data_IF_352871120497
#
_entry.id   IF_352871120497
#
_cell.length_a   1.000
_cell.length_b   1.000
_cell.length_c   1.000
_cell.angle_alpha   90.00
_cell.angle_beta   90.00
_cell.angle_gamma   90.00
#
_symmetry.space_group_name_H-M   'P 1'
#
loop_
_entity.id
_entity.type
_entity.pdbx_description
1 polymer ?
#
# COMPACT_ATOMS: atom_id res chain seq x y z
N UNK A 1 -14.47 -13.66 -3.22
CA UNK A 1 -13.51 -13.61 -4.37
C UNK A 1 -15.06 -13.97 -5.33
N UNK A 2 -15.38 -12.36 -6.76
CA UNK A 2 -15.69 -13.47 -7.77
C UNK A 2 -15.19 -13.64 -8.57
N UNK A 3 -16.06 -14.30 -9.76
CA UNK A 3 -15.12 -14.99 -11.18
C UNK A 3 -13.99 -13.68 -11.51
N UNK A 4 -14.63 -12.71 -11.69
CA UNK A 4 -14.35 -11.89 -12.44
C UNK A 4 -12.88 -11.43 -11.86
N UNK A 5 -13.15 -11.06 -10.14
CA UNK A 5 -12.07 -11.09 -9.23
C UNK A 5 -11.02 -12.21 -9.60
N UNK A 6 -11.30 -13.32 -9.62
CA UNK A 6 -10.05 -14.21 -10.08
C UNK A 6 -9.35 -14.36 -11.22
N UNK A 7 -10.71 -14.13 -12.11
CA UNK A 7 -9.98 -14.03 -13.73
C UNK A 7 -8.82 -12.67 -14.00
N UNK A 8 -8.83 -11.89 -13.34
CA UNK A 8 -8.28 -10.62 -13.21
C UNK A 8 -6.47 -10.97 -12.48
N UNK A 9 -7.09 -11.65 -11.33
CA UNK A 9 -6.27 -11.85 -10.23
C UNK A 9 -5.22 -12.86 -10.72
N UNK A 10 -5.40 -13.72 -11.62
CA UNK A 10 -4.59 -14.60 -12.26
C UNK A 10 -4.29 -14.68 -13.86
N UNK A 11 -4.64 -13.21 -14.33
CA UNK A 11 -4.34 -13.08 -16.01
C UNK A 11 -4.99 -13.89 -16.92
N UNK A 12 -6.27 -14.25 -15.99
CA UNK A 12 -6.75 -15.68 -17.30
C UNK A 12 -8.15 -15.63 -18.04
N UNK A 13 -8.40 -15.77 -19.02
CA UNK A 13 -10.12 -15.78 -19.34
C UNK A 13 -10.98 -16.29 -18.29
N UNK A 14 -12.23 -15.80 -18.12
CA UNK A 14 -13.25 -16.43 -17.61
C UNK A 14 -13.56 -18.01 -17.76
N UNK A 15 -13.55 -18.30 -19.29
CA UNK A 15 -13.78 -19.52 -19.57
C UNK A 15 -12.71 -20.44 -19.45
N UNK A 16 -10.98 -20.26 -18.99
CA UNK A 16 -10.40 -21.47 -18.65
C UNK A 16 -10.72 -21.40 -17.20
N UNK A 17 -11.01 -20.28 -16.21
CA UNK A 17 -11.35 -20.71 -15.05
C UNK A 17 -13.18 -21.34 -14.97
N UNK A 18 -13.68 -21.20 -15.57
CA UNK A 18 -15.05 -22.56 -15.61
C UNK A 18 -14.04 -23.66 -15.82
N UNK A 19 -13.41 -23.53 -17.11
CA UNK A 19 -13.03 -24.91 -16.75
C UNK A 19 -12.10 -25.88 -15.98
N UNK A 20 -11.48 -24.92 -15.37
CA UNK A 20 -10.75 -25.60 -14.25
C UNK A 20 -11.99 -25.75 -13.17
N UNK A 21 -12.74 -24.48 -13.19
CA UNK A 21 -13.95 -25.12 -11.57
C UNK A 21 -14.68 -26.85 -12.24
N UNK A 22 -14.57 -27.02 -13.05
CA UNK A 22 -14.74 -28.47 -13.60
C UNK A 22 -13.64 -29.66 -13.36
N UNK A 23 -12.64 -29.15 -12.95
CA UNK A 23 -11.60 -29.75 -12.82
C UNK A 23 -10.47 -29.60 -11.22
N UNK A 24 -11.51 -29.40 -10.22
CA UNK A 24 -10.80 -28.95 -9.48
C UNK A 24 -9.28 -28.74 -8.69
N UNK A 25 -8.83 -29.98 -8.87
CA UNK A 25 -7.16 -30.50 -9.01
C UNK A 25 -6.53 -29.28 -9.28
N UNK A 26 -6.80 -28.41 -10.64
CA UNK A 26 -6.18 -27.76 -10.99
C UNK A 26 -5.87 -26.19 -10.63
N UNK A 27 -7.78 -26.01 -10.15
CA UNK A 27 -7.83 -24.80 -9.36
C UNK A 27 -6.79 -25.55 -7.92
N UNK A 28 -7.05 -26.06 -7.16
CA UNK A 28 -6.02 -26.08 -5.94
C UNK A 28 -4.37 -25.68 -6.64
N UNK A 29 -3.56 -26.48 -6.77
CA UNK A 29 -2.46 -26.56 -7.76
C UNK A 29 -2.11 -25.11 -7.70
N UNK A 30 -3.38 -24.58 -8.40
CA UNK A 30 -3.11 -22.84 -8.84
C UNK A 30 -3.23 -22.06 -7.46
N UNK A 31 -3.89 -22.44 -6.70
CA UNK A 31 -4.17 -21.59 -5.40
C UNK A 31 -3.08 -21.73 -4.87
N UNK A 32 -2.28 -23.17 -4.54
CA UNK A 32 -0.90 -23.52 -3.59
C UNK A 32 0.12 -22.90 -4.50
N UNK A 33 0.03 -22.75 -5.49
CA UNK A 33 1.71 -22.23 -6.09
C UNK A 33 1.10 -20.62 -6.26
N UNK A 34 0.58 -19.55 -5.88
CA UNK A 34 -0.01 -18.65 -5.52
C UNK A 34 0.38 -18.13 -4.24
N UNK A 35 1.19 -17.11 -4.04
CA UNK A 35 1.76 -17.38 -2.73
C UNK A 35 0.53 -16.31 -2.16
N UNK A 36 -0.27 -16.35 -1.63
CA UNK A 36 -1.25 -15.26 -1.09
C UNK A 36 -0.86 -13.59 -0.59
N UNK A 37 0.41 -13.59 0.02
CA UNK A 37 0.74 -12.93 0.38
C UNK A 37 1.39 -11.66 -0.92
N UNK A 38 1.79 -12.50 -2.19
CA UNK A 38 2.61 -11.94 -3.11
C UNK A 38 1.04 -11.79 -4.08
N UNK A 39 0.48 -11.93 -4.05
CA UNK A 39 -1.16 -11.93 -4.93
C UNK A 39 -1.61 -10.79 -4.51
N UNK A 40 -2.05 -11.09 -3.02
CA UNK A 40 -2.73 -9.90 -2.28
C UNK A 40 -1.65 -8.62 -2.65
N UNK A 41 -0.51 -8.37 -2.70
CA UNK A 41 0.32 -7.45 -3.09
C UNK A 41 0.23 -7.13 -4.46
N UNK A 42 -0.21 -7.61 -5.24
CA UNK A 42 -0.44 -7.28 -6.76
C UNK A 42 -1.52 -6.59 -7.16
N UNK A 43 -2.75 -7.03 -6.14
CA UNK A 43 -3.95 -6.79 -6.01
C UNK A 43 -3.71 -4.96 -5.54
N UNK A 44 -3.20 -4.97 -4.80
CA UNK A 44 -2.90 -3.23 -3.95
C UNK A 44 -2.17 -2.56 -4.94
N UNK A 45 -1.54 -2.35 -6.02
CA UNK A 45 -0.64 -2.25 -7.14
C UNK A 45 -1.17 -1.68 -7.92
N UNK A 46 -2.64 -2.01 -8.38
CA UNK A 46 -3.69 -1.25 -8.85
C UNK A 46 -4.41 -0.42 -8.35
N UNK A 47 -4.99 -0.13 -7.14
CA UNK A 47 -5.50 0.51 -6.46
C UNK A 47 -4.76 1.88 -6.29
N UNK A 48 -3.19 1.46 -5.93
CA UNK A 48 -1.84 2.36 -5.65
C UNK A 48 -2.12 3.56 -7.12
N UNK A 49 -2.09 3.36 -8.10
CA UNK A 49 -1.66 4.19 -9.31
C UNK A 49 -3.65 5.06 -9.85
N UNK A 50 -4.07 4.73 -8.35
CA UNK A 50 -5.62 5.58 -9.22
C UNK A 50 -5.31 7.07 -8.72
N UNK A 51 -5.35 8.06 -9.83
CA UNK A 51 -5.66 9.01 -9.87
C UNK A 51 -7.15 9.99 -8.65
N UNK A 52 -7.25 10.44 -7.36
CA UNK A 52 -7.83 10.65 -6.77
C UNK A 52 -8.08 12.02 -7.06
N UNK A 53 -9.69 12.90 -6.23
CA UNK A 53 -9.78 14.23 -6.03
C UNK A 53 -9.49 14.07 -4.51
N UNK A 54 -7.71 14.65 -4.15
CA UNK A 54 -7.53 15.25 -2.51
C UNK A 54 -8.31 16.22 -2.48
N UNK A 55 -8.57 16.06 -1.08
CA UNK A 55 -9.03 17.12 -0.34
C UNK A 55 -8.17 17.95 1.16
N UNK A 56 -7.46 18.75 1.27
CA UNK A 56 -6.34 18.46 2.02
C UNK A 56 -7.20 18.99 3.88
N UNK A 57 -8.73 19.41 3.81
CA UNK A 57 -10.22 19.85 4.76
C UNK A 57 -9.96 18.74 5.60
N UNK A 58 -9.69 17.06 4.44
CA UNK A 58 -9.62 16.19 5.71
C UNK A 58 -9.12 15.72 6.32
N UNK A 59 -7.68 16.59 6.31
CA UNK A 59 -6.34 15.86 7.33
C UNK A 59 -6.21 17.24 8.09
N UNK A 60 -5.37 16.76 8.95
CA UNK A 60 -4.84 17.77 10.43
C UNK A 60 -3.80 18.80 9.53
N UNK A 61 -3.55 18.18 8.88
CA UNK A 61 -2.01 19.11 7.98
C UNK A 61 -2.14 18.90 6.75
N UNK A 62 -2.00 19.66 5.60
CA UNK A 62 -1.89 19.50 4.21
C UNK A 62 -0.08 19.64 3.69
N UNK A 63 -0.29 18.09 3.61
CA UNK A 63 0.79 17.71 3.14
C UNK A 63 1.55 18.08 1.99
N UNK A 64 0.60 18.74 0.80
CA UNK A 64 0.58 19.01 -0.57
C UNK A 64 0.40 20.92 -0.37
N UNK A 65 0.81 21.16 0.61
CA UNK A 65 1.15 22.81 1.11
C UNK A 65 1.29 23.94 -0.02
N UNK A 66 1.65 23.53 -1.13
CA UNK A 66 1.76 24.38 -2.49
C UNK A 66 -0.12 24.07 -2.97
N UNK A 67 -1.13 23.67 -2.67
CA UNK A 67 -2.30 23.06 -2.79
C UNK A 67 -3.29 23.07 -1.84
N UNK A 68 -3.78 24.49 -1.20
CA UNK A 68 -4.61 24.65 -0.17
C UNK A 68 -6.22 24.19 -0.60
N UNK A 69 -6.19 24.19 -2.13
CA UNK A 69 -7.37 23.26 -3.02
C UNK A 69 -7.19 22.02 -3.22
N UNK A 70 -8.50 21.43 -3.44
CA UNK A 70 -8.83 20.33 -4.28
C UNK A 70 -7.73 20.25 -5.08
N UNK A 71 -6.86 18.75 -5.46
CA UNK A 71 -6.20 18.76 -6.10
C UNK A 71 -6.03 17.05 -6.99
N UNK A 72 -5.57 16.61 -7.80
CA UNK A 72 -5.66 15.29 -8.71
C UNK A 72 -4.28 14.65 -7.63
N UNK A 73 -4.28 13.97 -7.09
CA UNK A 73 -3.38 13.17 -6.47
C UNK A 73 -3.19 11.98 -6.90
N UNK A 74 -1.69 10.94 -6.86
CA UNK A 74 -2.18 9.42 -6.64
C UNK A 74 -2.45 8.52 -5.56
N UNK A 75 -3.27 8.00 -5.07
CA UNK A 75 -3.14 7.68 -3.81
C UNK A 75 -2.27 6.94 -3.18
N UNK A 76 -1.14 6.11 -4.20
CA UNK A 76 -0.05 6.50 -3.55
C UNK A 76 0.72 7.29 -2.58
N UNK A 77 0.72 8.43 -3.37
CA UNK A 77 1.41 10.16 -2.92
C UNK A 77 0.63 10.38 -1.74
N UNK A 78 -0.85 10.46 -1.64
CA UNK A 78 -1.49 10.86 -0.92
C UNK A 78 -0.77 10.20 0.87
N UNK A 79 -1.48 8.87 0.54
CA UNK A 79 -0.50 7.76 1.28
C UNK A 79 1.07 7.62 2.20
N UNK A 80 1.88 7.97 1.11
CA UNK A 80 3.14 8.29 0.96
C UNK A 80 3.39 9.43 1.84
N UNK A 81 3.25 10.55 1.43
CA UNK A 81 3.37 11.45 2.53
C UNK A 81 2.87 11.55 3.72
N UNK A 82 1.48 11.37 4.04
CA UNK A 82 0.81 11.27 4.94
C UNK A 82 1.63 10.49 6.27
N UNK A 83 1.86 9.12 5.76
CA UNK A 83 2.95 8.36 6.60
C UNK A 83 4.02 9.09 6.61
N UNK A 84 4.73 9.93 6.29
CA UNK A 84 6.21 10.77 6.67
C UNK A 84 5.59 11.53 8.18
N UNK A 85 3.97 12.52 7.79
CA UNK A 85 3.72 12.82 8.90
C UNK A 85 3.76 12.57 10.17
N UNK A 86 3.22 11.35 10.40
CA UNK A 86 3.40 10.28 11.10
C UNK A 86 2.16 10.88 12.54
N UNK A 87 1.27 11.46 11.81
CA UNK A 87 0.15 11.50 12.81
C UNK A 87 -0.96 10.59 12.53
N UNK A 88 -1.37 10.35 13.90
CA UNK A 88 -2.13 9.36 14.36
C UNK A 88 -3.41 9.59 13.83
N UNK A 89 -4.12 10.65 13.90
CA UNK A 89 -5.44 11.00 13.40
C UNK A 89 -5.69 10.42 11.97
N UNK A 90 -4.66 11.21 11.44
CA UNK A 90 -4.44 11.37 9.75
C UNK A 90 -4.39 9.93 8.72
N UNK A 91 -3.55 9.08 9.53
CA UNK A 91 -3.23 7.84 9.54
C UNK A 91 -4.20 7.18 9.58
N UNK A 92 -5.15 7.13 10.56
CA UNK A 92 -6.99 6.36 11.04
C UNK A 92 -7.40 6.58 10.26
N UNK A 93 -7.55 8.46 9.54
CA UNK A 93 -8.43 8.68 8.58
C UNK A 93 -7.94 7.66 6.96
N UNK A 94 -6.58 7.82 6.55
CA UNK A 94 -6.19 7.00 5.31
C UNK A 94 -6.58 6.08 5.38
N UNK A 95 -6.62 4.78 6.28
CA UNK A 95 -6.77 3.64 6.78
C UNK A 95 -7.93 3.73 6.33
N UNK A 96 -9.35 4.61 6.67
CA UNK A 96 -10.56 4.65 7.21
C UNK A 96 -11.30 4.62 5.07
N UNK A 97 -10.26 5.47 4.36
CA UNK A 97 -10.63 5.77 2.78
C UNK A 97 -9.97 4.39 2.05
N UNK A 98 -8.76 4.21 2.21
CA UNK A 98 -7.84 3.24 1.08
C UNK A 98 -7.77 2.19 1.91
N UNK A 99 -8.56 1.66 3.07
CA UNK A 99 -7.94 0.55 3.71
C UNK A 99 -6.85 0.18 4.22
N UNK A 100 -6.54 -0.41 5.35
CA UNK A 100 -5.86 -0.75 6.33
C UNK A 100 -4.25 -1.68 5.21
N UNK A 101 -5.09 -2.70 4.21
CA UNK A 101 -4.24 -3.47 3.35
C UNK A 101 -3.44 -2.27 2.43
N UNK A 102 -4.01 -1.55 2.05
CA UNK A 102 -3.33 -1.03 0.95
C UNK A 102 -2.20 0.01 1.75
N UNK A 103 -2.53 0.79 2.66
CA UNK A 103 -1.91 1.64 3.80
C UNK A 103 -0.54 0.91 4.47
N UNK A 104 -0.74 -0.17 4.28
CA UNK A 104 0.35 -1.02 5.06
C UNK A 104 1.74 -1.53 3.72
N UNK A 105 0.69 -2.10 3.18
CA UNK A 105 1.39 -1.92 1.43
C UNK A 105 2.51 -1.05 1.58
N UNK A 106 1.83 0.43 1.22
CA UNK A 106 2.70 1.70 0.60
C UNK A 106 3.93 1.80 2.17
N UNK A 107 3.44 1.68 3.70
CA UNK A 107 4.27 1.81 4.49
C UNK A 107 5.78 0.99 4.08
N UNK A 108 5.19 -0.55 3.68
CA UNK A 108 6.50 -1.44 3.50
C UNK A 108 7.59 -1.08 2.40
N UNK A 109 6.57 -0.62 1.60
CA UNK A 109 7.55 -0.11 0.40
C UNK A 109 7.97 1.17 0.32
N UNK A 110 7.86 2.09 1.30
CA UNK A 110 8.22 3.42 1.50
C UNK A 110 9.89 3.29 2.55
N UNK A 111 9.21 1.90 3.22
CA UNK A 111 10.75 1.76 4.03
C UNK A 111 11.57 0.31 3.39
N UNK A 112 11.12 -0.34 2.94
CA UNK A 112 12.28 -0.71 1.40
C UNK A 112 13.05 -0.11 1.30
N UNK A 113 12.25 0.50 -0.12
CA UNK A 113 13.22 2.18 -0.60
C UNK A 113 13.94 3.11 0.05
N UNK A 114 13.43 2.96 1.27
CA UNK A 114 14.68 4.07 2.04
C UNK A 114 15.52 3.14 2.32
N UNK A 115 15.49 1.95 3.02
CA UNK A 115 16.56 1.34 3.58
C UNK A 115 17.98 0.57 2.15
N UNK A 116 16.55 0.71 1.20
CA UNK A 116 17.42 -0.20 -0.14
C UNK A 116 18.65 1.26 -0.48
N UNK A 117 18.42 2.47 0.02
CA UNK A 117 18.97 3.77 -0.38
C UNK A 117 20.08 3.43 0.15
N UNK A 118 20.21 3.11 1.70
CA UNK A 118 21.10 2.79 3.18
C UNK A 118 21.02 4.17 3.76
N UNK A 119 20.75 5.57 3.71
CA UNK A 119 20.47 6.50 4.10
C UNK A 119 19.41 7.36 3.86
N UNK A 120 19.32 8.35 4.87
CA UNK A 120 18.25 9.41 4.85
C UNK A 120 18.96 10.79 4.92
N UNK A 121 19.01 11.80 3.39
CA UNK A 121 19.24 12.69 3.71
C UNK A 121 18.78 13.83 4.44
N UNK A 122 19.10 14.53 4.90
CA UNK A 122 18.77 15.39 6.01
C UNK A 122 19.42 17.05 5.50
N UNK A 123 19.03 17.32 4.44
CA UNK A 123 19.56 19.14 4.51
C UNK A 123 20.78 19.84 4.64
N UNK A 124 21.95 18.50 4.71
CA UNK A 124 23.17 18.85 5.24
C UNK A 124 23.81 17.82 6.06
N UNK A 125 23.34 16.24 6.09
CA UNK A 125 23.88 15.83 7.00
C UNK A 125 23.26 14.05 6.05
N UNK A 126 23.56 13.18 6.12
CA UNK A 126 22.80 11.56 5.50
C UNK A 126 23.49 10.74 6.81
N UNK A 127 21.93 10.66 7.27
CA UNK A 127 21.92 9.51 8.67
C UNK A 127 21.93 8.03 7.67
N UNK A 128 22.93 7.23 8.18
CA UNK A 128 23.29 5.85 7.22
C UNK A 128 22.16 5.10 8.09
N UNK A 129 21.46 4.06 6.97
CA UNK A 129 20.73 3.39 8.40
C UNK A 129 21.16 2.50 7.57
N UNK A 130 21.05 1.21 8.80
CA UNK A 130 21.83 -0.16 8.95
C UNK A 130 20.53 -1.36 9.51
N UNK A 131 20.95 -2.76 9.39
CA UNK A 131 19.90 -3.69 9.30
C UNK A 131 18.36 -3.50 8.91
N UNK A 132 17.66 -4.20 9.76
CA UNK A 132 16.26 -4.46 8.80
C UNK A 132 15.37 -3.10 8.95
N UNK A 133 14.78 -2.65 7.96
CA UNK A 133 13.81 -1.74 7.86
C UNK A 133 12.35 -1.94 9.26
N UNK A 134 12.20 -2.97 9.33
CA UNK A 134 11.00 -3.23 10.24
C UNK A 134 11.09 -3.29 11.48
N UNK A 135 12.87 -3.27 11.60
CA UNK A 135 12.75 -2.98 13.14
C UNK A 135 13.26 -1.56 13.67
N UNK A 136 13.08 -0.61 12.97
CA UNK A 136 12.96 0.88 13.05
C UNK A 136 12.07 1.38 14.14
N UNK A 137 12.09 1.86 15.04
CA UNK A 137 11.41 2.44 15.86
C UNK A 137 10.04 2.98 15.42
N UNK A 138 10.33 3.75 14.56
CA UNK A 138 9.48 4.43 13.20
C UNK A 138 8.71 4.06 12.65
N UNK A 139 8.87 2.97 11.92
CA UNK A 139 8.08 1.76 11.22
C UNK A 139 7.03 0.82 12.40
N UNK A 140 7.61 0.50 13.62
CA UNK A 140 6.55 -0.24 14.92
C UNK A 140 5.81 0.67 14.26
N UNK A 141 5.75 2.24 15.17
CA UNK A 141 4.65 3.24 15.76
C UNK A 141 4.02 2.97 14.37
N UNK A 142 4.24 3.02 13.33
CA UNK A 142 3.41 3.29 11.99
C UNK A 142 2.27 1.93 11.44
N UNK A 143 3.21 0.99 12.02
CA UNK A 143 2.69 0.00 11.81
C UNK A 143 1.89 -1.01 12.87
N UNK A 144 1.84 -0.14 14.34
CA UNK A 144 0.91 -0.24 15.36
C UNK A 144 -0.22 0.32 14.97
N UNK A 145 -0.12 2.10 14.69
CA UNK A 145 -1.59 2.63 14.71
C UNK A 145 -2.26 2.22 13.36
N UNK A 146 -1.58 1.61 12.53
CA UNK A 146 -2.50 0.25 11.32
C UNK A 146 -2.27 -0.31 11.82
N UNK A 147 -2.27 -1.49 12.45
CA UNK A 147 -2.59 -2.23 13.41
C UNK A 147 -4.01 -2.15 14.01
N UNK A 148 -4.03 -0.90 14.77
CA UNK A 148 -5.65 -0.47 15.41
C UNK A 148 -6.27 0.28 14.83
N UNK A 149 -6.25 0.85 12.91
CA UNK A 149 -7.47 0.09 12.16
C UNK A 149 -7.55 -0.93 11.88
#
# INVERSE_FOLDING_TARGET
>A
MTQQEISRLLDIPDRTLRDWKKNRSRLYDVLESLDYDETKEKQSFQDTNDVVVFNPKKYTTNCFWQTNETSSQTVYSIIYNYLSLMDASDIKQICKEYGKSLVRYVLNDKYKKMYDKGYISTGGMDIQLSGSYNKSEMYKELSRIINDC
#
